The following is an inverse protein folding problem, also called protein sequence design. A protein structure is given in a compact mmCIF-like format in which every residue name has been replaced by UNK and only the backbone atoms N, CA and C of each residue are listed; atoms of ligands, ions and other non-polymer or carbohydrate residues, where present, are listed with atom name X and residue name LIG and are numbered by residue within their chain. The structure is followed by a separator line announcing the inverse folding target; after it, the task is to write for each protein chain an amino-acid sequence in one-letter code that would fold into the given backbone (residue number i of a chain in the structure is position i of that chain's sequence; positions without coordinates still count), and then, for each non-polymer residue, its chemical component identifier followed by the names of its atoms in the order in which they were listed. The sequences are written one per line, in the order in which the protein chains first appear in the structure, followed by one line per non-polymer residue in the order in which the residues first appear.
data_IF_370093384672
#
_entry.id   IF_370093384672
#
_cell.length_a   1.000
_cell.length_b   1.000
_cell.length_c   1.000
_cell.angle_alpha   90.00
_cell.angle_beta   90.00
_cell.angle_gamma   90.00
#
_symmetry.space_group_name_H-M   'P 1'
#
loop_
_entity.id
_entity.type
_entity.pdbx_description
1 polymer ?
#
# COMPACT_ATOMS: atom_id res chain seq x y z
N UNK A 1 -23.13 16.62 -0.93
CA UNK A 1 -21.93 17.25 0.19
C UNK A 1 -20.96 17.93 0.10
N UNK A 2 -20.46 19.29 0.26
CA UNK A 2 -19.74 19.80 -0.40
C UNK A 2 -18.23 20.09 0.32
N UNK A 3 -17.31 20.33 0.04
CA UNK A 3 -16.00 20.52 0.96
C UNK A 3 -16.58 21.53 1.69
N UNK A 4 -16.05 22.03 2.61
CA UNK A 4 -16.11 23.63 3.17
C UNK A 4 -14.87 24.16 3.24
N UNK A 5 -13.65 23.88 2.71
CA UNK A 5 -12.65 24.39 2.79
C UNK A 5 -12.39 25.51 1.95
N UNK A 6 -12.20 26.83 2.40
CA UNK A 6 -12.11 27.61 1.37
C UNK A 6 -11.31 27.35 0.27
N UNK A 7 -10.66 26.99 0.45
CA UNK A 7 -9.32 26.40 -0.39
C UNK A 7 -9.49 25.38 -1.66
N UNK A 8 -10.90 24.75 -0.84
CA UNK A 8 -10.81 23.76 -1.86
C UNK A 8 -9.91 22.18 -1.43
N UNK A 9 -9.93 21.28 -2.08
CA UNK A 9 -8.71 20.19 -2.15
C UNK A 9 -7.78 20.34 -3.11
N UNK A 10 -6.65 20.06 -2.27
CA UNK A 10 -5.27 19.49 -2.80
C UNK A 10 -5.17 19.14 -4.44
N UNK A 11 -5.99 17.86 -3.96
CA UNK A 11 -6.03 17.22 -5.67
C UNK A 11 -7.52 17.01 -6.07
N UNK A 12 -7.91 16.61 -6.65
CA UNK A 12 -9.33 16.47 -7.46
C UNK A 12 -9.37 14.90 -6.64
N UNK A 13 -8.72 14.37 -6.43
CA UNK A 13 -8.90 12.69 -6.07
C UNK A 13 -8.01 12.32 -4.22
N UNK A 14 -8.11 13.70 -3.77
CA UNK A 14 -7.74 13.87 -2.53
C UNK A 14 -7.87 12.27 -1.43
N UNK A 15 -9.43 12.45 -1.91
CA UNK A 15 -9.83 11.38 -0.62
C UNK A 15 -9.03 10.06 -0.90
N UNK A 16 -9.17 9.43 -2.24
CA UNK A 16 -8.63 8.21 -2.13
C UNK A 16 -6.91 8.19 -2.07
N UNK A 17 -6.06 9.05 -2.16
CA UNK A 17 -5.34 9.66 -1.95
C UNK A 17 -5.02 9.35 -0.82
N UNK A 18 -5.20 10.01 0.37
CA UNK A 18 -5.50 9.78 2.02
C UNK A 18 -5.55 8.74 2.59
N UNK A 19 -6.95 7.30 1.71
CA UNK A 19 -6.98 6.27 1.91
C UNK A 19 -5.48 5.39 1.34
N UNK A 20 -4.76 6.09 0.45
CA UNK A 20 -3.51 5.01 -0.06
C UNK A 20 -2.42 5.21 1.23
N UNK A 21 -2.62 6.74 1.49
CA UNK A 21 -1.63 7.09 1.93
C UNK A 21 -1.94 6.55 3.91
N UNK A 22 -3.26 6.43 4.42
CA UNK A 22 -3.72 5.66 4.99
C UNK A 22 -2.92 4.52 5.46
N UNK A 23 -3.34 3.43 4.47
CA UNK A 23 -2.76 1.94 3.99
C UNK A 23 -1.10 2.13 3.96
N UNK A 24 -0.40 2.88 3.70
CA UNK A 24 0.76 2.75 3.58
C UNK A 24 1.10 2.63 5.00
N UNK A 25 0.56 4.04 6.15
CA UNK A 25 0.93 4.00 7.47
C UNK A 25 0.48 3.12 8.04
N UNK A 26 -0.17 2.23 7.73
CA UNK A 26 -0.43 0.94 8.34
C UNK A 26 0.05 -0.26 7.99
N UNK A 27 0.42 -0.14 6.57
CA UNK A 27 1.69 -1.52 6.38
C UNK A 27 2.84 -1.04 7.16
N UNK A 28 3.05 -0.18 7.26
CA UNK A 28 4.54 0.50 8.30
C UNK A 28 4.49 0.03 9.47
N UNK A 29 3.70 -0.41 10.20
CA UNK A 29 3.34 -1.48 11.39
C UNK A 29 4.14 -2.78 10.68
N UNK A 30 3.98 -3.27 9.98
CA UNK A 30 5.19 -4.88 9.50
C UNK A 30 6.44 -4.44 10.21
N UNK A 31 6.89 -3.10 10.69
CA UNK A 31 8.72 -3.17 11.05
C UNK A 31 9.75 -3.49 9.50
N UNK A 32 8.96 -4.29 8.23
CA UNK A 32 9.67 -4.35 7.31
C UNK A 32 8.89 -3.33 6.02
N UNK A 33 9.89 -3.31 5.41
CA UNK A 33 9.69 -2.71 3.87
C UNK A 33 8.91 -3.80 3.22
N UNK A 34 7.34 -3.48 2.80
CA UNK A 34 6.37 -4.26 1.90
C UNK A 34 7.18 -4.58 0.84
N UNK A 35 7.48 -5.68 0.06
CA UNK A 35 7.47 -5.78 -1.32
C UNK A 35 6.48 -5.96 -1.76
N UNK A 36 5.58 -5.89 -2.49
CA UNK A 36 4.09 -6.88 -3.12
C UNK A 36 3.51 -6.21 -3.62
N UNK A 37 2.15 -6.31 -3.94
CA UNK A 37 1.28 -5.53 -4.42
C UNK A 37 0.47 -5.81 -3.12
N UNK A 38 -0.58 -4.51 -3.37
CA UNK A 38 -1.44 -4.05 -1.91
C UNK A 38 -3.09 -3.82 -2.76
N UNK A 39 -4.04 -4.51 -2.90
CA UNK A 39 -5.66 -3.98 -3.70
C UNK A 39 -6.30 -3.83 -2.26
N UNK A 40 -6.81 -2.98 -1.92
CA UNK A 40 -8.50 -2.87 -1.29
C UNK A 40 -9.71 -2.19 -1.81
N UNK A 41 -10.59 -2.76 -1.88
CA UNK A 41 -11.80 -2.40 -1.99
C UNK A 41 -12.64 -1.89 -0.75
N UNK A 42 -12.96 -0.25 -0.88
CA UNK A 42 -13.08 0.40 0.62
C UNK A 42 -12.26 0.49 1.77
N UNK A 43 -11.38 0.17 1.59
CA UNK A 43 -10.20 -0.17 2.72
C UNK A 43 -10.09 0.93 4.00
N UNK A 44 -9.92 0.47 5.09
CA UNK A 44 -10.01 0.28 6.26
C UNK A 44 -8.64 0.07 7.43
N UNK A 45 -8.76 1.24 8.01
CA UNK A 45 -7.26 0.83 9.61
C UNK A 45 -7.63 -0.72 10.32
N UNK A 46 -8.91 -1.08 9.94
CA UNK A 46 -9.95 -2.26 10.65
C UNK A 46 -9.37 -3.78 10.00
N UNK A 47 -9.37 -3.41 8.49
CA UNK A 47 -9.39 -4.06 7.41
C UNK A 47 -7.63 -4.94 7.27
N UNK A 48 -6.97 -3.26 7.36
CA UNK A 48 -5.45 -3.16 6.95
C UNK A 48 -4.69 -4.06 7.88
N UNK A 49 -5.61 -3.76 9.45
CA UNK A 49 -4.67 -4.78 10.70
C UNK A 49 -4.95 -6.42 10.17
N UNK A 50 -6.15 -5.81 10.20
CA UNK A 50 -6.99 -7.93 9.73
C UNK A 50 -5.89 -8.65 8.30
N UNK A 51 -5.56 -7.76 7.77
CA UNK A 51 -4.76 -8.33 6.28
C UNK A 51 -3.26 -8.52 7.44
N UNK A 52 -2.36 -7.42 8.19
CA UNK A 52 -1.33 -7.67 8.66
C UNK A 52 -1.37 -9.00 9.94
N UNK A 53 -2.39 -8.87 10.83
CA UNK A 53 -2.37 -10.44 11.14
C UNK A 53 -2.34 -11.95 10.49
N UNK A 54 -2.93 -11.34 9.30
CA UNK A 54 -3.19 -12.48 8.33
C UNK A 54 -1.81 -13.21 8.11
N UNK A 55 -1.11 -12.15 7.17
CA UNK A 55 0.23 -12.27 6.87
C UNK A 55 1.18 -13.10 7.67
N UNK A 56 1.18 -12.30 8.98
CA UNK A 56 2.19 -13.23 9.66
C UNK A 56 1.13 -14.50 10.75
N UNK A 57 0.41 -14.78 10.07
CA UNK A 57 -0.42 -15.98 10.65
C UNK A 57 0.56 -17.46 10.34
N UNK A 58 1.52 -17.34 9.23
CA UNK A 58 1.98 -18.32 8.75
C UNK A 58 2.96 -17.73 8.15
N UNK A 59 4.24 -18.24 8.29
CA UNK A 59 5.27 -18.10 7.39
C UNK A 59 5.25 -18.41 6.09
N UNK A 60 4.57 -18.87 5.75
CA UNK A 60 4.65 -19.80 4.29
C UNK A 60 3.80 -18.38 3.34
N UNK A 61 3.44 -17.31 3.84
CA UNK A 61 2.73 -16.07 3.35
C UNK A 61 3.77 -14.60 2.89
N UNK A 62 4.52 -14.80 3.89
CA UNK A 62 5.55 -13.68 3.66
C UNK A 62 7.75 -14.44 3.25
N UNK A 63 8.12 -13.61 3.29
CA UNK A 63 9.21 -14.17 2.95
C UNK A 63 10.38 -12.68 3.66
N UNK A 64 11.24 -12.76 4.09
CA UNK A 64 12.19 -11.98 4.84
C UNK A 64 13.09 -12.01 3.97
N UNK A 65 13.78 -10.91 2.91
CA UNK A 65 14.92 -10.87 1.77
C UNK A 65 15.48 -9.64 2.68
N UNK A 66 16.88 -9.52 1.86
CA UNK A 66 17.46 -8.69 1.95
C UNK A 66 17.41 -7.51 1.13
N UNK A 67 17.87 -6.24 1.20
CA UNK A 67 17.78 -4.94 0.90
C UNK A 67 18.31 -5.02 -0.51
N UNK A 68 19.53 -5.78 -1.25
CA UNK A 68 19.82 -6.19 -2.89
C UNK A 68 18.55 -6.85 -3.28
N UNK A 69 18.06 -7.88 -2.75
CA UNK A 69 16.84 -8.33 -3.41
C UNK A 69 15.39 -8.03 -3.33
N UNK A 70 15.35 -7.10 -2.57
CA UNK A 70 13.95 -6.14 -2.33
C UNK A 70 14.26 -5.21 -3.62
N UNK A 71 15.38 -4.63 -3.39
CA UNK A 71 15.69 -3.89 -4.49
C UNK A 71 15.41 -4.31 -5.86
N UNK A 72 15.85 -5.39 -6.43
CA UNK A 72 15.81 -6.22 -7.56
C UNK A 72 14.28 -6.51 -8.02
N UNK A 73 13.68 -7.04 -7.05
CA UNK A 73 11.92 -7.42 -6.83
C UNK A 73 10.77 -5.88 -7.30
N UNK A 74 11.30 -4.99 -6.78
CA UNK A 74 10.62 -3.41 -6.66
C UNK A 74 11.21 -2.72 -8.10
N UNK A 75 12.23 -2.89 -8.83
CA UNK A 75 12.65 -2.76 -10.25
C UNK A 75 11.36 -4.14 -11.68
N UNK A 76 11.50 -5.18 -11.00
CA UNK A 76 10.95 -5.89 -11.53
C UNK A 76 9.17 -5.63 -11.68
N UNK A 77 8.86 -5.27 -10.60
CA UNK A 77 7.51 -4.47 -10.08
C UNK A 77 7.24 -3.55 -11.11
N UNK A 78 7.81 -2.23 -10.90
CA UNK A 78 8.02 -0.70 -11.70
C UNK A 78 7.94 -1.40 -12.88
N UNK A 79 8.94 -2.15 -13.63
CA UNK A 79 8.72 -2.34 -15.30
C UNK A 79 7.92 -3.51 -15.51
N UNK A 80 6.91 -3.82 -14.76
CA UNK A 80 5.82 -4.50 -15.21
C UNK A 80 4.69 -3.75 -14.89
N UNK A 81 4.01 -2.56 -14.12
CA UNK A 81 3.13 -1.74 -14.38
C UNK A 81 3.62 -0.82 -15.24
N UNK A 82 4.45 -0.24 -15.51
CA UNK A 82 4.81 0.62 -16.59
C UNK A 82 4.38 0.06 -18.05
N UNK A 83 4.58 -1.74 -18.20
CA UNK A 83 3.99 -2.23 -19.38
C UNK A 83 2.10 -2.25 -19.78
N UNK A 84 1.65 -2.11 -18.38
CA UNK A 84 0.21 -2.38 -18.21
C UNK A 84 -0.52 -0.95 -18.47
N UNK A 85 0.04 0.04 -18.50
CA UNK A 85 -0.38 1.36 -19.03
C UNK A 85 0.03 2.18 -20.39
N UNK A 86 1.14 0.84 -21.50
CA UNK A 86 1.26 1.65 -22.90
C UNK A 86 0.29 0.89 -23.82
#
# INVERSE_FOLDING_TARGET
TKVLNPEGLRYDDEFVRHKILDAIGDMALLEYTLVGEYDAIAGSHHLNHLLTKKLYEDETNYEIIDLEEASSEANVFEMAYSKVES
#
